data_IF_327627872007
#
_entry.id   IF_327627872007
#
_cell.length_a   1.000
_cell.length_b   1.000
_cell.length_c   1.000
_cell.angle_alpha   90.00
_cell.angle_beta   90.00
_cell.angle_gamma   90.00
#
_symmetry.space_group_name_H-M   'P 1'
#
loop_
_entity.id
_entity.type
_entity.pdbx_description
1 polymer ?
#
# COMPACT_ATOMS: atom_id res chain seq x y z
N UNK A 1 42.57 54.34 -16.44
CA UNK A 1 41.39 53.50 -16.01
C UNK A 1 41.58 52.24 -15.31
N UNK A 2 41.32 52.01 -14.35
CA UNK A 2 41.55 50.44 -13.54
C UNK A 2 40.76 49.41 -14.53
N UNK A 3 41.13 48.31 -14.92
CA UNK A 3 40.21 47.65 -15.90
C UNK A 3 39.61 46.40 -14.82
N UNK A 4 38.35 46.76 -14.10
CA UNK A 4 38.27 45.71 -13.13
C UNK A 4 37.36 44.78 -14.03
N UNK A 5 37.49 43.82 -13.22
CA UNK A 5 36.99 42.23 -14.64
C UNK A 5 36.04 41.14 -13.57
N UNK A 6 34.89 41.34 -14.73
CA UNK A 6 33.39 40.80 -13.59
C UNK A 6 33.44 39.41 -13.35
N UNK A 7 33.59 39.31 -12.07
CA UNK A 7 33.55 37.94 -11.34
C UNK A 7 34.71 37.61 -10.42
N UNK A 8 35.39 38.74 -10.25
CA UNK A 8 36.91 38.43 -9.47
C UNK A 8 36.18 38.75 -8.09
N UNK A 9 35.32 39.27 -7.57
CA UNK A 9 34.80 39.91 -6.38
C UNK A 9 33.95 38.91 -5.83
N UNK A 10 33.30 38.68 -6.25
CA UNK A 10 32.22 37.08 -5.89
C UNK A 10 33.18 36.06 -5.93
N UNK A 11 33.74 35.57 -6.89
CA UNK A 11 34.54 34.63 -6.64
C UNK A 11 35.53 34.57 -5.26
N UNK A 12 36.04 35.62 -4.99
CA UNK A 12 37.17 36.14 -3.69
C UNK A 12 36.35 35.99 -2.49
N UNK A 13 34.88 36.59 -2.66
CA UNK A 13 34.07 36.53 -1.48
C UNK A 13 33.79 34.78 -1.22
N UNK A 14 33.01 34.15 -2.47
CA UNK A 14 33.21 32.85 -1.90
C UNK A 14 34.38 32.04 -1.53
N UNK A 15 35.19 32.37 -2.22
CA UNK A 15 36.82 31.52 -1.75
C UNK A 15 36.66 31.91 0.07
N UNK A 16 36.57 32.76 0.35
CA UNK A 16 36.97 33.22 1.69
C UNK A 16 35.72 32.67 2.25
N UNK A 17 34.33 32.67 2.17
CA UNK A 17 33.53 32.05 3.01
C UNK A 17 33.98 30.40 3.00
N UNK A 18 33.90 29.63 1.91
CA UNK A 18 34.19 28.52 1.67
C UNK A 18 35.18 27.85 2.62
N UNK A 19 36.86 28.86 2.54
CA UNK A 19 37.48 28.57 3.48
C UNK A 19 37.36 29.08 4.69
N UNK A 20 36.64 29.43 5.48
CA UNK A 20 35.86 29.77 6.61
C UNK A 20 35.15 29.40 7.28
N UNK A 21 34.22 28.62 6.28
CA UNK A 21 33.49 27.32 6.69
C UNK A 21 34.37 25.94 6.57
N UNK A 22 35.53 26.11 6.12
CA UNK A 22 36.16 24.31 6.28
C UNK A 22 37.35 24.46 7.56
N UNK A 23 38.04 26.00 8.28
CA UNK A 23 38.22 26.17 8.93
C UNK A 23 37.83 25.82 10.35
N UNK A 24 36.55 26.50 10.38
CA UNK A 24 35.48 26.65 11.45
C UNK A 24 35.29 25.10 11.95
N UNK A 25 34.58 24.00 10.76
CA UNK A 25 34.43 22.69 11.06
C UNK A 25 35.38 22.18 12.47
N UNK A 26 36.92 23.05 11.93
CA UNK A 26 38.04 22.09 12.77
C UNK A 26 37.81 22.47 14.19
N UNK A 27 36.61 23.34 14.73
CA UNK A 27 35.75 23.57 16.24
C UNK A 27 34.87 23.33 16.41
N UNK A 28 34.06 23.35 14.88
CA UNK A 28 32.58 23.51 15.78
C UNK A 28 32.27 22.26 14.94
N UNK A 29 31.31 21.52 16.48
CA UNK A 29 30.53 19.96 15.64
C UNK A 29 29.23 20.33 14.59
N UNK A 30 29.35 21.37 13.81
CA UNK A 30 27.65 21.16 13.22
C UNK A 30 28.18 20.50 11.70
N UNK A 31 26.71 19.92 11.23
CA UNK A 31 26.91 18.60 10.27
C UNK A 31 26.47 20.04 8.86
N UNK A 32 27.90 20.37 8.65
CA UNK A 32 27.92 21.46 7.53
C UNK A 32 28.23 20.46 6.39
N UNK A 33 27.86 19.37 5.86
CA UNK A 33 27.54 18.40 4.42
C UNK A 33 26.51 18.70 3.95
N UNK A 34 25.43 18.60 4.95
CA UNK A 34 23.76 18.89 4.10
C UNK A 34 23.94 20.65 3.91
N UNK A 35 24.46 21.71 4.34
CA UNK A 35 24.38 22.93 4.11
C UNK A 35 25.82 23.38 3.08
N UNK A 36 26.67 22.43 2.66
CA UNK A 36 27.42 22.94 1.43
C UNK A 36 26.96 22.37 0.15
N UNK A 37 26.38 20.83 0.26
CA UNK A 37 25.45 20.31 -0.67
C UNK A 37 24.29 21.26 -1.51
N UNK A 38 23.58 22.53 -0.17
CA UNK A 38 22.41 22.82 -0.29
C UNK A 38 22.46 24.38 -0.90
N UNK A 39 23.81 24.99 -0.84
CA UNK A 39 24.01 26.38 -0.74
C UNK A 39 25.08 26.58 -2.41
N UNK A 40 25.31 25.61 -3.56
CA UNK A 40 25.98 25.31 -4.37
C UNK A 40 25.21 26.37 -5.55
N UNK A 41 23.81 26.40 -5.34
CA UNK A 41 22.89 27.35 -6.26
C UNK A 41 22.73 28.33 -5.80
N UNK A 42 22.84 29.20 -4.52
CA UNK A 42 23.01 29.94 -4.41
C UNK A 42 23.97 31.10 -4.87
N UNK A 43 25.56 30.42 -4.60
CA UNK A 43 26.58 30.80 -5.28
C UNK A 43 26.87 31.16 -6.61
N UNK A 44 25.60 30.08 -7.16
CA UNK A 44 25.09 30.73 -8.56
C UNK A 44 24.65 31.61 -9.07
N UNK A 45 23.42 31.70 -8.07
CA UNK A 45 22.37 32.93 -8.28
C UNK A 45 23.79 34.24 -7.77
N UNK A 46 24.14 34.48 -7.08
CA UNK A 46 25.07 35.64 -6.43
C UNK A 46 25.86 36.02 -7.57
N UNK A 47 26.30 35.05 -8.75
CA UNK A 47 27.22 35.44 -9.62
C UNK A 47 26.91 35.90 -10.96
N UNK A 48 25.43 35.04 -10.75
CA UNK A 48 24.70 35.59 -12.15
C UNK A 48 23.81 37.50 -11.59
N UNK A 49 23.80 37.42 -10.48
CA UNK A 49 23.36 38.81 -10.71
C UNK A 49 24.42 39.49 -10.62
N UNK A 50 25.99 39.38 -9.85
CA UNK A 50 26.72 40.52 -10.53
C UNK A 50 27.23 40.89 -11.76
N UNK A 51 26.69 39.51 -12.30
CA UNK A 51 26.99 40.13 -13.79
C UNK A 51 25.81 40.98 -14.73
N UNK A 52 24.95 40.53 -14.10
CA UNK A 52 23.49 41.64 -14.53
C UNK A 52 23.98 43.06 -14.18
N UNK A 53 23.97 43.11 -12.66
CA UNK A 53 24.57 44.35 -12.50
C UNK A 53 25.74 45.03 -13.03
N UNK A 54 26.77 44.49 -13.54
CA UNK A 54 27.69 45.23 -14.49
C UNK A 54 27.69 45.07 -15.50
N UNK A 55 26.57 44.90 -16.34
CA UNK A 55 26.35 44.92 -17.24
C UNK A 55 25.00 46.71 -17.43
N UNK A 56 24.56 46.32 -16.21
CA UNK A 56 23.66 48.01 -15.75
C UNK A 56 24.10 49.01 -16.04
N UNK A 57 25.21 48.67 -14.90
CA UNK A 57 26.17 49.83 -15.04
C UNK A 57 27.29 50.49 -15.66
N UNK A 58 27.87 49.78 -16.96
CA UNK A 58 28.49 50.13 -18.05
C UNK A 58 27.74 49.46 -19.25
N UNK A 59 27.30 50.45 -19.90
CA UNK A 59 26.79 50.09 -21.16
C UNK A 59 27.43 50.28 -22.85
N UNK A 60 28.51 50.28 -22.53
CA UNK A 60 29.46 50.73 -23.49
C UNK A 60 30.54 50.04 -23.45
N UNK A 61 31.08 49.37 -22.63
CA UNK A 61 32.23 48.17 -22.79
C UNK A 61 32.29 47.19 -23.64
N UNK A 62 33.13 46.34 -24.48
CA UNK A 62 32.94 45.00 -25.47
C UNK A 62 32.95 44.22 -23.76
N UNK A 63 32.00 43.26 -23.72
CA UNK A 63 31.90 41.93 -22.83
C UNK A 63 33.43 41.10 -23.06
N UNK A 64 34.17 41.38 -22.39
CA UNK A 64 35.40 40.44 -22.22
C UNK A 64 35.11 39.41 -21.65
N UNK A 65 34.61 38.20 -21.20
CA UNK A 65 34.72 36.97 -20.65
C UNK A 65 36.47 36.59 -20.53
N UNK A 66 36.92 36.56 -19.29
CA UNK A 66 37.36 35.98 -18.48
C UNK A 66 37.75 34.57 -19.31
N UNK A 67 38.56 34.02 -20.06
CA UNK A 67 39.00 32.38 -20.69
C UNK A 67 39.36 31.48 -18.98
N UNK A 68 38.95 31.84 -18.18
CA UNK A 68 38.55 31.99 -16.41
C UNK A 68 37.95 31.32 -15.96
N UNK A 69 36.66 32.80 -16.48
CA UNK A 69 35.40 32.39 -16.16
C UNK A 69 34.34 30.87 -17.14
N UNK A 70 34.70 31.12 -18.41
CA UNK A 70 34.48 30.10 -19.45
C UNK A 70 34.69 28.85 -18.64
N UNK A 71 36.08 28.59 -18.19
CA UNK A 71 37.11 27.52 -17.70
C UNK A 71 36.08 27.18 -16.13
N UNK A 72 35.53 28.14 -15.39
CA UNK A 72 35.29 27.93 -14.55
C UNK A 72 33.79 27.33 -14.27
N UNK A 73 32.63 27.90 -15.96
CA UNK A 73 31.13 27.34 -16.22
C UNK A 73 32.24 26.04 -16.98
N UNK A 74 32.54 25.36 -17.24
CA UNK A 74 32.82 24.28 -17.68
C UNK A 74 33.61 23.51 -16.82
N UNK A 75 33.78 23.65 -15.44
CA UNK A 75 34.40 22.94 -14.58
C UNK A 75 33.29 22.70 -13.97
N UNK A 76 32.05 23.72 -13.02
CA UNK A 76 30.67 23.28 -13.12
C UNK A 76 29.90 22.66 -13.78
N UNK A 77 29.86 22.52 -14.85
CA UNK A 77 29.11 21.54 -15.86
C UNK A 77 29.87 20.45 -15.46
N UNK A 78 31.08 20.21 -15.41
CA UNK A 78 31.27 18.98 -15.27
C UNK A 78 31.63 18.22 -14.12
N UNK A 79 31.63 19.30 -12.77
CA UNK A 79 31.39 18.77 -11.60
C UNK A 79 29.57 18.68 -11.56
N UNK A 80 28.54 19.35 -11.82
CA UNK A 80 27.46 18.80 -11.75
C UNK A 80 27.27 17.33 -12.82
N UNK A 81 28.24 17.31 -13.66
CA UNK A 81 28.01 15.50 -14.61
C UNK A 81 28.04 14.55 -13.81
N UNK A 82 29.40 14.90 -13.09
CA UNK A 82 30.05 14.17 -12.27
C UNK A 82 29.40 14.14 -10.79
N UNK A 83 28.64 14.69 -10.28
CA UNK A 83 27.67 14.70 -9.10
C UNK A 83 26.42 13.97 -9.37
N UNK A 84 25.63 13.82 -10.64
CA UNK A 84 24.88 13.19 -11.44
C UNK A 84 25.20 12.00 -11.92
N UNK A 85 26.30 12.02 -12.56
CA UNK A 85 26.76 10.33 -12.57
C UNK A 85 26.92 9.78 -11.42
N UNK A 86 28.08 10.36 -10.52
CA UNK A 86 28.58 9.88 -9.24
C UNK A 86 27.53 9.60 -8.15
N UNK A 87 26.38 9.80 -8.70
CA UNK A 87 24.87 9.31 -7.39
C UNK A 87 25.05 7.83 -8.12
N UNK A 88 25.18 8.58 -9.56
CA UNK A 88 24.87 6.47 -9.88
C UNK A 88 26.08 5.65 -9.56
N UNK A 89 27.29 5.88 -9.49
CA UNK A 89 28.48 5.16 -9.15
C UNK A 89 28.63 4.88 -7.82
N UNK A 90 28.00 5.98 -6.70
CA UNK A 90 27.77 5.84 -5.14
C UNK A 90 27.25 3.88 -5.27
N UNK A 91 26.31 3.61 -6.18
CA UNK A 91 25.59 2.41 -6.09
C UNK A 91 26.46 1.37 -6.23
N UNK A 92 27.70 1.56 -6.99
CA UNK A 92 29.06 0.68 -7.50
C UNK A 92 30.09 0.49 -7.01
N UNK A 93 30.32 1.89 -6.38
CA UNK A 93 31.69 2.23 -5.56
C UNK A 93 31.93 1.36 -4.65
N UNK A 94 31.15 0.23 -4.11
CA UNK A 94 30.68 -0.47 -2.97
C UNK A 94 31.55 0.26 -1.38
N UNK A 95 30.97 1.19 -1.06
CA UNK A 95 30.22 1.80 0.16
C UNK A 95 29.27 0.56 0.54
N UNK A 96 29.68 -0.57 1.08
CA UNK A 96 28.62 -0.73 1.80
C UNK A 96 28.51 -0.59 3.20
N UNK A 97 27.64 0.12 2.78
CA UNK A 97 26.33 0.10 4.07
C UNK A 97 26.51 -0.60 5.18
N UNK A 98 27.57 -1.43 5.62
CA UNK A 98 27.35 -2.09 6.88
C UNK A 98 26.08 -1.86 6.94
N UNK A 99 25.25 -2.76 7.41
CA UNK A 99 23.74 -3.06 8.03
C UNK A 99 23.98 -3.67 9.31
N UNK A 100 23.59 -3.45 10.50
CA UNK A 100 23.68 -4.31 12.11
C UNK A 100 22.20 -4.69 11.65
N UNK A 101 22.40 -6.25 12.67
CA UNK A 101 20.96 -6.52 12.63
C UNK A 101 20.86 -6.15 14.22
N UNK A 102 19.86 -5.75 14.40
CA UNK A 102 19.39 -5.91 15.98
C UNK A 102 18.27 -6.69 16.78
N UNK A 103 18.90 -7.44 16.98
CA UNK A 103 17.33 -8.36 17.71
C UNK A 103 16.82 -7.63 18.97
N UNK A 104 15.17 -8.24 18.84
CA UNK A 104 14.24 -8.31 19.73
C UNK A 104 13.82 -8.97 20.15
N UNK A 105 14.34 -9.28 21.85
CA UNK A 105 13.02 -10.27 22.33
C UNK A 105 13.08 -9.80 23.41
N UNK A 106 11.44 -9.50 23.59
CA UNK A 106 10.19 -8.62 24.81
C UNK A 106 9.30 -9.57 25.11
N UNK A 107 9.50 -9.81 26.25
CA UNK A 107 8.11 -9.93 26.73
C UNK A 107 7.51 -9.58 27.82
N UNK A 108 5.94 -8.88 27.62
CA UNK A 108 5.51 -8.46 28.82
C UNK A 108 3.37 -9.20 29.00
N UNK A 109 3.56 -9.05 29.77
CA UNK A 109 2.34 -10.27 30.35
C UNK A 109 1.09 -9.12 30.34
N UNK A 110 -0.06 -9.21 29.37
CA UNK A 110 -0.97 -8.43 29.36
C UNK A 110 -1.89 -8.30 30.95
N UNK A 111 -1.38 -7.06 31.96
CA UNK A 111 -2.45 -7.36 33.15
C UNK A 111 -4.02 -7.37 32.25
N UNK A 112 -5.55 -7.55 33.61
CA UNK A 112 -6.33 -7.57 33.52
C UNK A 112 -7.17 -6.30 33.09
N UNK A 113 -5.93 -4.64 32.87
CA UNK A 113 -6.32 -3.41 32.35
C UNK A 113 -6.41 -3.36 31.57
N UNK A 114 -5.45 -3.85 30.31
CA UNK A 114 -4.91 -4.05 28.68
C UNK A 114 -6.16 -4.69 28.12
N UNK A 115 -6.72 -3.85 27.07
CA UNK A 115 -8.05 -4.78 26.54
C UNK A 115 -7.64 -4.70 24.98
N UNK A 116 -6.83 -3.80 24.55
CA UNK A 116 -6.53 -3.13 22.79
C UNK A 116 -5.06 -3.50 22.72
N UNK A 117 -4.60 -4.17 22.07
CA UNK A 117 -3.06 -3.73 21.40
C UNK A 117 -3.11 -3.43 20.09
N UNK A 118 -2.55 -1.89 20.39
CA UNK A 118 -1.97 -1.20 18.80
C UNK A 118 -0.23 -1.53 18.25
N UNK A 119 -0.48 -1.81 17.12
CA UNK A 119 0.70 -2.11 16.52
C UNK A 119 1.25 -0.95 15.41
N UNK A 120 2.58 -0.06 15.26
CA UNK A 120 2.65 0.74 14.56
C UNK A 120 4.20 0.27 13.98
N UNK A 121 4.26 0.17 12.77
CA UNK A 121 5.33 0.21 12.29
C UNK A 121 5.55 0.57 10.47
N UNK A 122 6.68 0.39 10.28
CA UNK A 122 7.06 1.07 8.65
C UNK A 122 8.05 0.51 7.91
N UNK A 123 7.95 0.13 7.03
CA UNK A 123 8.73 -0.62 6.28
C UNK A 123 9.40 -1.93 6.91
N UNK A 124 8.22 -2.96 7.34
CA UNK A 124 8.05 -3.82 8.17
C UNK A 124 7.53 -5.01 7.54
N UNK A 125 7.39 -6.28 7.77
CA UNK A 125 7.12 -7.75 7.89
C UNK A 125 6.53 -7.62 9.51
N UNK A 126 5.65 -8.01 9.77
CA UNK A 126 4.87 -8.35 10.66
C UNK A 126 3.75 -9.24 10.53
N UNK A 127 4.40 -10.58 11.78
CA UNK A 127 3.93 -11.39 12.08
C UNK A 127 2.81 -11.54 13.23
N UNK A 128 1.57 -11.59 13.28
CA UNK A 128 1.04 -11.50 14.64
C UNK A 128 0.04 -12.44 14.71
N UNK A 129 0.49 -13.52 15.90
CA UNK A 129 -0.18 -14.80 15.91
C UNK A 129 -1.17 -14.92 17.48
N UNK A 130 -2.55 -15.22 17.54
CA UNK A 130 -3.11 -15.31 18.49
C UNK A 130 -2.94 -16.30 19.47
N UNK A 131 -2.79 -16.76 20.60
CA UNK A 131 -2.38 -17.08 21.58
C UNK A 131 -3.28 -17.72 22.60
N UNK A 132 -3.24 -18.91 23.45
CA UNK A 132 -4.06 -18.71 24.45
C UNK A 132 -3.81 -18.26 25.81
N UNK A 133 -1.88 -17.34 25.57
CA UNK A 133 -1.57 -17.19 26.25
C UNK A 133 -1.83 -15.47 26.83
N UNK A 134 -1.99 -15.05 28.17
CA UNK A 134 -1.90 -13.60 28.71
C UNK A 134 -0.95 -12.89 28.62
N UNK A 135 -0.13 -13.37 27.25
CA UNK A 135 1.48 -12.79 27.13
C UNK A 135 1.13 -12.21 26.12
N UNK A 136 2.23 -10.52 25.60
CA UNK A 136 2.50 -10.69 24.53
C UNK A 136 4.18 -10.61 24.47
N UNK A 137 4.34 -11.47 23.27
CA UNK A 137 5.47 -11.56 23.09
C UNK A 137 6.09 -11.28 22.33
N UNK A 138 6.70 -10.63 21.92
CA UNK A 138 7.83 -9.36 20.36
C UNK A 138 8.85 -9.96 20.44
N UNK A 139 9.12 -10.47 19.28
CA UNK A 139 10.09 -11.28 18.87
C UNK A 139 10.63 -10.78 17.35
N UNK A 140 12.27 -10.33 16.77
CA UNK A 140 12.18 -9.77 15.45
C UNK A 140 13.34 -9.30 15.48
N UNK A 141 13.67 -9.01 14.09
CA UNK A 141 15.27 -8.30 13.58
C UNK A 141 15.11 -6.93 13.81
N UNK A 142 15.55 -5.82 13.55
CA UNK A 142 15.60 -4.62 13.15
C UNK A 142 16.94 -4.62 12.39
N UNK A 143 16.87 -4.20 11.01
CA UNK A 143 18.10 -3.73 10.12
C UNK A 143 17.81 -2.49 10.12
N UNK A 144 19.24 -2.01 10.71
CA UNK A 144 20.01 -0.78 10.54
C UNK A 144 21.04 -0.05 10.19
N UNK A 145 21.36 0.83 9.46
CA UNK A 145 22.30 0.96 8.57
C UNK A 145 23.53 1.48 9.65
N UNK A 146 24.73 1.10 9.67
CA UNK A 146 25.89 0.72 10.58
C UNK A 146 26.80 2.39 10.31
N UNK A 147 25.88 3.46 10.38
CA UNK A 147 27.00 4.87 10.08
C UNK A 147 27.65 5.16 11.64
N UNK A 148 28.66 4.70 11.09
CA UNK A 148 30.15 5.74 12.06
C UNK A 148 29.62 5.81 12.93
N UNK A 149 28.40 5.87 13.88
CA UNK A 149 28.39 6.53 15.53
C UNK A 149 29.05 5.74 16.17
N UNK A 150 29.96 6.58 16.76
CA UNK A 150 30.60 5.77 18.41
C UNK A 150 30.01 5.28 19.71
N UNK A 151 28.30 5.70 19.49
CA UNK A 151 27.67 5.03 20.35
C UNK A 151 26.70 4.24 20.00
N UNK A 152 27.13 3.08 21.24
CA UNK A 152 26.08 1.94 21.20
C UNK A 152 24.77 2.08 20.78
N UNK A 153 24.29 1.97 19.28
CA UNK A 153 22.61 1.69 18.90
C UNK A 153 22.17 0.82 19.93
N UNK A 154 20.47 1.89 20.74
CA UNK A 154 20.04 0.31 21.83
C UNK A 154 18.57 0.20 20.60
N UNK A 155 18.35 -0.89 21.35
CA UNK A 155 16.95 -0.90 20.82
C UNK A 155 15.43 -0.10 21.09
N UNK A 156 15.79 0.42 22.39
CA UNK A 156 15.20 1.24 22.60
C UNK A 156 14.35 2.75 21.67
N UNK A 157 15.52 2.82 20.91
CA UNK A 157 15.57 4.11 19.49
C UNK A 157 14.74 3.60 18.73
N UNK A 158 14.53 2.54 18.30
CA UNK A 158 13.95 2.01 16.76
C UNK A 158 12.66 1.27 17.64
N UNK A 159 12.86 0.65 18.51
CA UNK A 159 11.32 -0.29 19.34
C UNK A 159 11.18 0.49 20.62
N UNK A 160 9.95 0.07 20.79
CA UNK A 160 9.27 0.64 22.17
C UNK A 160 7.67 0.17 22.40
N UNK A 161 7.45 -0.56 24.03
CA UNK A 161 6.11 -0.69 24.01
C UNK A 161 6.05 0.29 25.08
N UNK A 162 4.78 0.60 25.01
CA UNK A 162 3.78 1.79 26.02
C UNK A 162 2.50 1.00 26.56
N UNK A 163 2.35 1.44 27.94
CA UNK A 163 0.63 0.95 27.82
C UNK A 163 0.57 2.54 28.84
N UNK A 164 -0.70 2.80 27.62
CA UNK A 164 -1.32 4.03 27.98
C UNK A 164 -2.87 3.57 27.90
N UNK A 165 -2.95 3.65 29.64
CA UNK A 165 -4.46 3.38 30.17
C UNK A 165 -4.87 1.84 30.25
N UNK A 166 -5.89 1.71 28.95
CA UNK A 166 -6.46 0.13 29.25
C UNK A 166 -5.76 -0.31 27.18
N UNK A 167 -4.38 0.61 26.90
CA UNK A 167 -3.83 0.15 25.66
C UNK A 167 -2.19 -0.09 25.53
N UNK A 168 -2.15 -1.29 25.30
CA UNK A 168 -0.67 -1.16 24.79
C UNK A 168 -0.64 -1.35 23.34
N UNK A 169 1.15 -0.15 23.14
CA UNK A 169 1.28 0.41 22.01
C UNK A 169 2.82 -0.27 21.90
N UNK A 170 3.13 -1.08 20.42
CA UNK A 170 4.25 -1.56 19.88
C UNK A 170 4.33 -0.76 18.91
N UNK A 171 5.54 0.21 19.18
CA UNK A 171 5.92 0.85 17.80
C UNK A 171 7.32 0.68 17.65
N UNK A 172 7.46 0.46 16.17
CA UNK A 172 8.73 0.11 15.44
C UNK A 172 9.08 1.70 14.90
N UNK A 173 10.15 2.86 15.16
CA UNK A 173 10.32 4.14 14.49
C UNK A 173 11.70 4.12 13.96
N UNK A 174 11.42 4.29 12.54
CA UNK A 174 12.38 4.48 11.52
C UNK A 174 13.09 6.02 12.23
N UNK A 175 14.59 5.96 11.73
CA UNK A 175 15.09 7.28 11.92
C UNK A 175 14.39 8.65 10.85
N UNK A 176 13.42 8.85 11.16
CA UNK A 176 13.29 10.27 9.64
C UNK A 176 13.85 11.65 9.20
N UNK A 177 15.44 10.90 9.91
CA UNK A 177 16.50 12.10 9.51
C UNK A 177 17.32 11.78 8.05
N UNK A 178 16.14 11.01 6.98
CA UNK A 178 16.88 10.54 6.16
C UNK A 178 16.42 11.76 5.14
N UNK A 179 17.51 12.47 4.54
CA UNK A 179 17.45 13.36 3.35
C UNK A 179 16.91 12.85 2.22
N UNK A 180 17.34 11.27 1.76
CA UNK A 180 16.84 11.04 0.73
C UNK A 180 15.84 9.31 0.60
N UNK A 181 14.71 9.05 0.45
CA UNK A 181 14.01 8.29 0.78
C UNK A 181 14.28 7.20 0.09
N UNK A 182 15.25 6.34 0.58
CA UNK A 182 16.32 4.97 -0.44
C UNK A 182 16.04 4.35 0.68
N UNK A 183 15.22 3.70 1.97
CA UNK A 183 15.60 3.11 3.02
C UNK A 183 15.38 1.54 2.63
N UNK A 184 16.28 0.70 2.89
CA UNK A 184 16.27 -0.26 2.47
C UNK A 184 16.23 -1.38 4.19
N UNK A 185 16.29 -0.35 5.07
CA UNK A 185 15.48 -1.26 6.27
C UNK A 185 14.41 -2.00 6.69
N UNK A 186 14.67 -2.98 6.16
CA UNK A 186 13.34 -3.75 6.57
C UNK A 186 13.34 -4.54 7.78
N UNK A 187 12.59 -4.39 8.69
CA UNK A 187 12.50 -5.19 9.89
C UNK A 187 11.32 -6.34 10.19
N UNK A 188 11.90 -7.43 10.64
CA UNK A 188 10.52 -8.52 10.70
C UNK A 188 10.42 -8.56 12.12
N UNK A 189 8.99 -8.67 12.49
CA UNK A 189 8.60 -8.56 14.17
C UNK A 189 7.73 -10.05 13.98
N UNK A 190 7.74 -10.74 14.83
CA UNK A 190 6.81 -11.83 15.23
C UNK A 190 5.72 -11.31 16.74
N UNK A 191 5.02 -10.79 16.75
CA UNK A 191 3.98 -10.77 17.69
C UNK A 191 3.02 -11.81 17.96
N UNK A 192 3.60 -12.80 19.47
CA UNK A 192 1.90 -13.21 19.68
C UNK A 192 1.43 -12.85 20.96
N UNK A 193 0.47 -12.54 20.81
CA UNK A 193 -1.05 -12.16 21.65
C UNK A 193 -1.62 -13.12 22.22
N UNK A 194 -2.71 -12.35 22.89
CA UNK A 194 -4.05 -13.37 23.48
C UNK A 194 -5.52 -12.85 22.07
N UNK A 195 -5.43 -14.33 21.71
CA UNK A 195 -6.45 -14.35 20.36
C UNK A 195 -7.63 -13.74 20.76
N UNK A 196 -8.50 -13.20 21.61
CA UNK A 196 -9.17 -12.86 22.46
C UNK A 196 -9.09 -11.24 22.46
N UNK A 197 -7.94 -10.52 22.14
CA UNK A 197 -7.39 -8.79 22.27
C UNK A 197 -8.14 -8.12 21.34
N UNK A 198 -8.33 -6.72 21.47
CA UNK A 198 -8.66 -6.59 20.33
C UNK A 198 -7.67 -5.88 19.77
N UNK A 199 -7.42 -5.52 18.67
CA UNK A 199 -5.99 -5.24 17.56
C UNK A 199 -5.53 -4.63 16.57
N UNK A 200 -5.16 -3.48 17.09
CA UNK A 200 -5.05 -2.62 15.61
C UNK A 200 -3.26 -2.72 15.44
N UNK A 201 -2.96 -2.97 13.54
CA UNK A 201 -2.28 -3.21 12.96
C UNK A 201 -2.01 -1.99 11.71
N UNK A 202 -1.66 -1.05 12.06
CA UNK A 202 -0.92 -0.03 11.10
C UNK A 202 0.46 -0.19 10.59
N UNK A 203 0.42 -0.29 9.77
CA UNK A 203 2.20 -0.82 8.56
C UNK A 203 1.88 0.69 7.25
N UNK A 204 2.73 1.11 7.28
CA UNK A 204 2.70 2.09 6.19
C UNK A 204 3.25 1.41 4.77
N UNK A 205 4.52 0.76 4.99
CA UNK A 205 4.74 -0.08 3.99
C UNK A 205 5.27 -1.26 4.43
N UNK A 206 5.04 -2.49 4.21
CA UNK A 206 5.68 -4.04 4.53
C UNK A 206 4.25 -4.98 4.52
N UNK A 207 4.78 -6.00 4.69
CA UNK A 207 3.24 -7.20 4.30
C UNK A 207 3.12 -7.34 6.07
N UNK A 208 1.80 -7.98 6.32
CA UNK A 208 1.39 -8.23 7.05
C UNK A 208 0.84 -9.70 6.84
N UNK A 209 0.87 -10.70 8.09
CA UNK A 209 0.66 -12.11 8.41
C UNK A 209 -0.16 -11.69 10.03
N UNK A 210 -1.45 -12.48 9.83
CA UNK A 210 -2.29 -12.57 10.55
C UNK A 210 -2.82 -13.72 11.15
N UNK A 211 -2.54 -14.15 12.42
CA UNK A 211 -3.26 -16.16 12.58
C UNK A 211 -4.12 -15.98 13.58
N UNK A 212 -4.90 -16.73 13.53
CA UNK A 212 -5.52 -17.76 14.39
C UNK A 212 -6.31 -16.11 15.75
N UNK A 213 -7.01 -15.54 15.47
CA UNK A 213 -7.71 -14.42 16.09
C UNK A 213 -9.09 -14.61 16.25
N UNK A 214 -9.75 -14.31 16.92
CA UNK A 214 -11.37 -14.61 17.64
C UNK A 214 -12.09 -13.30 17.91
N UNK A 215 -11.16 -12.07 17.98
CA UNK A 215 -12.09 -10.74 17.96
C UNK A 215 -11.71 -10.04 17.05
N UNK A 216 -12.16 -8.54 17.31
CA UNK A 216 -12.23 -7.14 16.50
C UNK A 216 -10.90 -6.83 15.76
N UNK A 217 -10.82 -7.02 14.81
CA UNK A 217 -9.09 -6.41 14.06
C UNK A 217 -9.22 -5.56 12.95
N UNK A 218 -8.54 -4.76 13.27
CA UNK A 218 -8.02 -4.06 12.13
C UNK A 218 -7.08 -3.75 11.79
N UNK A 219 -6.62 -3.58 10.11
CA UNK A 219 -5.30 -3.86 9.82
C UNK A 219 -5.39 -2.79 8.57
N UNK A 220 -4.36 -1.63 8.94
CA UNK A 220 -4.13 -1.07 7.70
C UNK A 220 -3.02 -0.98 6.91
N UNK A 221 -2.59 -1.28 6.23
CA UNK A 221 -1.16 -0.96 5.07
C UNK A 221 -1.61 -0.17 3.71
N UNK A 222 -0.47 0.49 4.08
CA UNK A 222 -0.46 1.03 2.32
C UNK A 222 0.00 0.54 1.02
N UNK A 223 1.35 -0.06 1.29
CA UNK A 223 1.70 -0.75 0.75
C UNK A 223 2.44 -2.78 1.19
N UNK A 224 2.09 -3.33 0.42
CA UNK A 224 2.42 -4.63 0.91
C UNK A 224 1.22 -5.81 1.29
N UNK A 225 1.52 -6.54 1.18
CA UNK A 225 0.41 -7.96 0.50
C UNK A 225 0.22 -8.42 2.77
N UNK A 226 -1.66 -8.28 2.50
CA UNK A 226 -1.78 -8.76 3.68
C UNK A 226 -2.66 -10.89 3.60
N UNK A 227 -1.80 -10.98 4.91
CA UNK A 227 -2.37 -12.40 4.72
C UNK A 227 -2.79 -12.35 6.33
N UNK A 228 -4.32 -13.38 6.18
CA UNK A 228 -5.28 -13.72 7.19
C UNK A 228 -5.70 -15.10 7.41
N UNK A 229 -5.32 -16.09 8.12
CA UNK A 229 -5.42 -17.49 8.56
C UNK A 229 -6.27 -17.17 10.09
N UNK A 230 -7.49 -18.00 9.97
CA UNK A 230 -7.92 -18.45 10.74
C UNK A 230 -8.39 -17.74 12.01
N UNK A 231 -9.25 -16.98 11.19
CA UNK A 231 -10.06 -15.50 12.20
C UNK A 231 -11.61 -15.61 12.22
N UNK A 232 -12.04 -14.77 13.13
CA UNK A 232 -13.53 -15.30 13.87
C UNK A 232 -13.80 -13.73 14.41
N UNK A 233 -15.13 -13.18 14.01
CA UNK A 233 -15.30 -12.00 14.23
C UNK A 233 -15.33 -11.12 13.99
N UNK A 234 -15.40 -9.74 13.65
CA UNK A 234 -15.19 -8.48 12.86
C UNK A 234 -13.64 -8.14 12.34
N UNK A 235 -13.40 -8.42 11.19
CA UNK A 235 -12.05 -7.87 10.81
C UNK A 235 -12.14 -6.43 9.07
N UNK A 236 -11.07 -5.66 9.82
CA UNK A 236 -11.21 -4.59 8.72
C UNK A 236 -9.65 -4.65 8.15
N UNK A 237 -9.65 -5.18 7.18
CA UNK A 237 -8.34 -5.58 6.20
C UNK A 237 -8.18 -4.35 5.11
N UNK A 238 -7.45 -3.15 5.38
CA UNK A 238 -7.63 -2.64 4.30
C UNK A 238 -5.43 -2.00 4.00
N UNK A 239 -5.53 -2.00 2.45
CA UNK A 239 -4.21 -1.94 1.98
C UNK A 239 -4.81 -0.86 0.60
N UNK A 240 -3.57 -0.42 0.19
CA UNK A 240 -3.48 0.85 -1.20
C UNK A 240 -3.80 0.23 -2.03
N UNK A 241 -1.93 -0.58 -2.10
CA UNK A 241 -1.10 -1.15 -3.62
C UNK A 241 -1.03 -2.94 -3.00
N UNK A 242 -1.42 -3.28 -2.14
CA UNK A 242 -1.05 -4.57 -1.60
C UNK A 242 -2.23 -5.50 -2.07
N UNK A 243 -2.19 -6.94 -2.54
CA UNK A 243 -2.71 -7.98 -2.27
C UNK A 243 -3.19 -8.52 -0.78
N UNK A 244 -4.35 -8.75 -0.77
CA UNK A 244 -5.12 -9.43 0.36
C UNK A 244 -5.37 -10.94 0.50
N UNK A 245 -5.11 -11.83 0.81
CA UNK A 245 -5.38 -13.31 1.25
C UNK A 245 -6.26 -13.70 2.45
N UNK A 246 -7.35 -14.17 2.54
CA UNK A 246 -8.03 -14.28 3.88
C UNK A 246 -8.62 -16.37 3.37
N UNK A 247 -8.05 -16.97 4.71
CA UNK A 247 -8.33 -18.19 4.52
C UNK A 247 -8.74 -18.41 5.63
N UNK A 248 -9.92 -19.27 5.75
CA UNK A 248 -10.88 -20.21 7.14
C UNK A 248 -10.88 -18.85 7.88
N UNK A 249 -12.19 -18.02 7.13
CA UNK A 249 -13.09 -17.20 8.08
C UNK A 249 -14.24 -17.06 9.04
N UNK A 250 -14.35 -16.89 9.76
CA UNK A 250 -16.01 -16.30 10.24
C UNK A 250 -16.22 -15.16 11.22
N UNK A 251 -16.78 -14.25 9.59
CA UNK A 251 -16.83 -13.24 9.60
C UNK A 251 -18.12 -12.66 10.13
N UNK A 252 -18.03 -11.70 11.57
CA UNK A 252 -19.39 -10.57 11.36
C UNK A 252 -19.79 -9.70 10.33
N UNK A 253 -20.86 -9.01 10.82
CA UNK A 253 -21.59 -7.87 9.60
C UNK A 253 -21.07 -6.63 9.23
N UNK A 254 -19.32 -6.23 9.96
CA UNK A 254 -19.24 -5.18 10.24
C UNK A 254 -17.55 -5.49 9.51
N UNK A 255 -17.77 -6.51 9.05
CA UNK A 255 -15.91 -6.91 8.35
C UNK A 255 -15.68 -6.08 6.61
N UNK A 256 -14.90 -5.53 6.81
CA UNK A 256 -14.61 -5.16 5.53
C UNK A 256 -13.05 -5.40 4.66
N UNK A 257 -12.82 -5.76 3.48
CA UNK A 257 -11.78 -6.25 2.83
C UNK A 257 -11.16 -5.29 1.60
N UNK A 258 -10.69 -4.44 1.47
CA UNK A 258 -10.31 -3.76 0.64
C UNK A 258 -9.22 -3.85 0.55
N UNK A 259 -8.71 -3.51 -0.74
CA UNK A 259 -7.76 -2.91 -2.13
C UNK A 259 -7.75 -1.81 -2.85
N UNK A 260 -6.97 -1.21 -3.34
CA UNK A 260 -7.42 -0.17 -4.58
C UNK A 260 -6.68 -1.22 -5.71
N UNK A 261 -5.51 -1.39 -5.84
CA UNK A 261 -4.50 -1.90 -6.80
C UNK A 261 -4.33 -3.36 -6.70
N UNK A 262 -5.00 -3.74 -5.35
CA UNK A 262 -4.35 -5.12 -5.36
C UNK A 262 -5.40 -6.38 -5.84
N UNK A 263 -4.85 -7.55 -5.74
CA UNK A 263 -5.87 -8.95 -5.84
C UNK A 263 -6.46 -9.15 -4.51
N UNK A 264 -7.94 -9.55 -4.24
CA UNK A 264 -8.58 -10.07 -2.90
C UNK A 264 -8.63 -11.50 -3.42
N UNK A 265 -8.31 -12.29 -2.64
CA UNK A 265 -8.46 -14.17 -2.57
C UNK A 265 -8.54 -14.34 -1.26
N UNK A 266 -10.34 -14.94 -1.27
CA UNK A 266 -10.66 -15.51 0.05
C UNK A 266 -11.10 -17.23 -0.21
N UNK A 267 -10.62 -17.58 0.80
CA UNK A 267 -11.41 -19.13 1.08
C UNK A 267 -11.72 -19.40 2.46
N UNK A 268 -12.77 -20.34 2.08
CA UNK A 268 -12.83 -20.84 3.36
C UNK A 268 -13.73 -19.99 4.10
N UNK A 269 -14.64 -18.92 3.87
CA UNK A 269 -15.79 -18.04 4.91
C UNK A 269 -16.94 -18.53 4.77
N UNK A 270 -17.33 -17.89 6.12
CA UNK A 270 -18.92 -18.02 6.43
C UNK A 270 -19.61 -16.46 7.10
N UNK A 271 -20.42 -16.51 7.39
CA UNK A 271 -21.38 -14.90 7.79
C UNK A 271 -20.99 -14.19 6.95
N UNK A 272 -20.77 -12.95 7.15
CA UNK A 272 -20.70 -11.85 6.22
C UNK A 272 -19.52 -11.58 5.48
N UNK A 273 -19.87 -10.91 4.42
CA UNK A 273 -18.44 -10.72 3.62
C UNK A 273 -18.76 -9.48 2.68
N UNK A 274 -17.89 -8.12 3.03
CA UNK A 274 -17.63 -6.60 2.07
C UNK A 274 -16.37 -7.03 1.39
N UNK A 275 -16.12 -6.90 0.20
CA UNK A 275 -15.09 -6.82 -0.53
C UNK A 275 -15.01 -5.80 -1.72
N UNK A 276 -14.05 -4.93 -1.47
CA UNK A 276 -13.68 -3.87 -2.46
C UNK A 276 -12.41 -3.93 -2.94
N UNK A 277 -12.25 -4.47 -4.60
CA UNK A 277 -11.35 -3.54 -4.92
C UNK A 277 -11.42 -2.33 -6.08
N UNK A 278 -9.89 -1.65 -6.88
CA UNK A 278 -10.46 -0.68 -7.86
C UNK A 278 -10.21 -1.65 -9.58
N UNK A 279 -8.63 -1.50 -9.41
CA UNK A 279 -7.95 -2.12 -10.41
C UNK A 279 -7.76 -3.77 -10.32
N UNK A 280 -8.11 -4.64 -9.36
CA UNK A 280 -7.89 -5.57 -9.58
C UNK A 280 -9.20 -6.33 -9.29
N UNK A 281 -8.73 -7.80 -9.30
CA UNK A 281 -9.36 -9.30 -9.30
C UNK A 281 -10.12 -9.43 -7.86
N UNK A 282 -11.14 -9.88 -7.74
CA UNK A 282 -11.96 -10.43 -6.51
C UNK A 282 -11.98 -12.12 -6.97
N UNK A 283 -11.16 -13.45 -6.55
CA UNK A 283 -11.60 -14.34 -6.24
C UNK A 283 -11.77 -15.18 -4.94
N UNK A 284 -13.11 -15.81 -4.67
CA UNK A 284 -13.73 -16.35 -3.49
C UNK A 284 -14.13 -17.64 -3.88
N UNK A 285 -13.45 -18.93 -2.98
CA UNK A 285 -13.91 -20.25 -2.83
C UNK A 285 -14.33 -20.62 -1.36
N UNK A 286 -15.17 -21.32 -1.81
CA UNK A 286 -15.82 -22.13 -0.71
C UNK A 286 -16.70 -20.82 0.73
N UNK A 287 -17.46 -20.40 0.09
CA UNK A 287 -18.71 -18.83 0.86
C UNK A 287 -19.69 -19.52 1.35
N UNK A 288 -20.19 -19.75 2.63
CA UNK A 288 -21.15 -19.70 3.74
C UNK A 288 -22.07 -18.67 4.08
N UNK A 289 -22.88 -17.66 3.52
CA UNK A 289 -22.78 -16.07 3.80
C UNK A 289 -24.30 -15.98 4.23
N UNK A 290 -24.36 -15.58 5.60
CA UNK A 290 -25.91 -15.54 6.65
C UNK A 290 -26.26 -14.41 5.89
N UNK A 291 -25.59 -13.63 5.15
CA UNK A 291 -26.09 -12.11 4.92
C UNK A 291 -26.26 -11.70 3.69
N UNK A 292 -25.94 -10.45 3.20
CA UNK A 292 -25.81 -10.25 1.62
C UNK A 292 -24.08 -10.18 1.77
N UNK A 293 -23.53 -10.59 1.05
CA UNK A 293 -22.18 -10.29 0.46
C UNK A 293 -22.40 -8.84 -0.69
N UNK A 294 -21.62 -8.22 -0.07
CA UNK A 294 -21.21 -7.02 -1.18
C UNK A 294 -19.47 -7.16 -1.83
N UNK A 295 -19.61 -7.64 -3.34
CA UNK A 295 -18.07 -7.67 -3.87
C UNK A 295 -18.55 -6.68 -5.40
N UNK A 296 -17.48 -5.74 -5.08
CA UNK A 296 -16.92 -4.74 -5.87
C UNK A 296 -15.62 -4.43 -6.79
N UNK A 297 -15.52 -4.65 -7.98
CA UNK A 297 -14.47 -3.99 -8.55
C UNK A 297 -14.82 -2.93 -9.63
N UNK A 298 -13.76 -2.35 -9.55
CA UNK A 298 -14.01 -1.20 -10.82
C UNK A 298 -13.41 -2.24 -12.34
N UNK A 299 -12.11 -2.56 -12.12
CA UNK A 299 -11.80 -2.86 -13.27
C UNK A 299 -10.82 -3.64 -13.40
N UNK A 300 -11.59 -5.10 -12.96
CA UNK A 300 -11.03 -6.39 -12.80
C UNK A 300 -12.04 -7.72 -12.63
N UNK A 301 -12.09 -8.85 -12.90
CA UNK A 301 -12.60 -9.71 -12.89
C UNK A 301 -13.28 -10.42 -11.32
N UNK A 302 -14.61 -10.87 -11.26
CA UNK A 302 -15.16 -11.40 -9.72
C UNK A 302 -15.29 -12.62 -10.24
N UNK A 303 -14.57 -13.60 -9.74
CA UNK A 303 -14.75 -15.07 -9.40
C UNK A 303 -15.35 -15.51 -8.02
N UNK A 304 -16.42 -16.83 -8.21
CA UNK A 304 -16.69 -17.19 -7.23
C UNK A 304 -17.04 -18.50 -7.43
N UNK A 305 -16.17 -19.23 -6.78
CA UNK A 305 -16.74 -21.11 -6.41
C UNK A 305 -17.15 -21.90 -5.07
N UNK A 306 -18.06 -22.46 -5.70
CA UNK A 306 -18.57 -23.29 -4.10
C UNK A 306 -19.31 -21.67 -3.28
N UNK A 307 -20.31 -20.87 -3.78
CA UNK A 307 -21.05 -19.74 -3.36
C UNK A 307 -22.64 -20.11 -2.91
N UNK A 308 -22.02 -19.89 -1.73
CA UNK A 308 -23.77 -20.49 -0.92
C UNK A 308 -24.07 -19.02 -0.33
N UNK A 309 -25.34 -18.07 -0.41
CA UNK A 309 -25.68 -17.24 0.15
C UNK A 309 -26.57 -15.89 -0.67
N UNK A 310 -26.81 -14.76 -0.22
CA UNK A 310 -27.17 -13.92 -1.26
C UNK A 310 -25.89 -12.39 -1.54
N UNK A 311 -26.02 -12.43 -2.84
CA UNK A 311 -24.93 -11.64 -3.00
C UNK A 311 -25.15 -10.45 -4.25
N UNK A 312 -24.68 -9.25 -3.72
CA UNK A 312 -24.28 -8.44 -4.77
C UNK A 312 -22.88 -7.98 -5.09
N UNK A 313 -23.07 -8.63 -6.22
CA UNK A 313 -21.42 -8.67 -7.06
C UNK A 313 -21.50 -7.72 -8.59
N UNK A 314 -20.70 -6.65 -8.52
CA UNK A 314 -20.33 -5.50 -9.55
C UNK A 314 -18.85 -5.26 -9.89
N UNK A 315 -18.77 -5.48 -11.27
CA UNK A 315 -17.67 -4.30 -11.70
C UNK A 315 -18.41 -3.76 -12.98
N UNK A 316 -17.43 -2.54 -13.34
CA UNK A 316 -18.06 -1.81 -14.65
C UNK A 316 -16.93 -2.25 -15.54
N UNK A 317 -15.45 -2.74 -15.81
CA UNK A 317 -14.72 -3.16 -16.81
C UNK A 317 -14.31 -5.02 -16.19
N UNK A 318 -14.99 -6.04 -16.44
CA UNK A 318 -14.09 -7.40 -16.21
C UNK A 318 -15.85 -8.66 -16.09
N UNK A 319 -14.75 -9.72 -16.56
CA UNK A 319 -16.22 -10.67 -16.63
C UNK A 319 -16.54 -11.16 -14.78
N UNK A 320 -17.66 -11.59 -14.68
CA UNK A 320 -18.21 -12.20 -13.36
C UNK A 320 -18.76 -13.67 -14.00
N UNK A 321 -17.71 -14.87 -13.18
CA UNK A 321 -17.73 -15.58 -13.34
C UNK A 321 -18.39 -16.48 -11.77
N UNK A 322 -19.59 -16.66 -11.78
CA UNK A 322 -20.00 -17.77 -10.09
C UNK A 322 -20.69 -18.84 -10.40
N UNK A 323 -19.39 -20.20 -10.07
CA UNK A 323 -19.51 -21.08 -9.97
C UNK A 323 -20.03 -22.01 -8.86
N UNK A 324 -21.10 -23.11 -9.10
CA UNK A 324 -21.58 -24.16 -8.16
C UNK A 324 -22.26 -23.11 -6.74
N UNK A 325 -23.40 -22.20 -7.40
CA UNK A 325 -24.01 -21.08 -6.71
C UNK A 325 -24.81 -21.74 -6.32
N UNK A 326 -25.46 -21.82 -4.85
CA UNK A 326 -26.67 -21.95 -3.98
C UNK A 326 -26.93 -20.07 -3.47
N UNK A 327 -27.76 -20.01 -4.14
CA UNK A 327 -28.32 -18.32 -4.02
C UNK A 327 -29.51 -18.73 -3.48
N UNK A 328 -29.92 -18.80 -1.93
CA UNK A 328 -31.01 -18.48 -1.11
C UNK A 328 -31.61 -17.17 -0.94
N UNK A 329 -31.07 -16.62 -1.37
CA UNK A 329 -31.50 -15.02 -0.93
C UNK A 329 -31.93 -13.74 -2.38
N UNK A 330 -32.48 -13.08 -2.32
CA UNK A 330 -32.49 -11.57 -3.53
C UNK A 330 -31.17 -11.18 -3.70
N UNK A 331 -30.74 -11.68 -5.18
CA UNK A 331 -29.59 -11.63 -5.40
C UNK A 331 -29.46 -10.77 -6.80
N UNK A 332 -28.08 -10.34 -6.88
CA UNK A 332 -28.07 -8.67 -7.80
C UNK A 332 -26.60 -9.39 -8.67
N UNK A 333 -26.19 -9.55 -9.95
CA UNK A 333 -25.36 -9.45 -10.19
C UNK A 333 -24.78 -8.46 -11.38
N UNK A 334 -24.16 -7.66 -12.00
CA UNK A 334 -23.79 -6.79 -12.40
C UNK A 334 -22.67 -6.64 -13.62
N UNK A 335 -21.89 -6.48 -14.40
CA UNK A 335 -21.32 -5.88 -15.29
C UNK A 335 -21.23 -4.26 -16.03
N UNK A 336 -20.40 -3.46 -16.31
CA UNK A 336 -21.06 -2.52 -17.42
C UNK A 336 -20.30 -3.35 -19.08
N UNK A 337 -19.36 -3.92 -18.75
CA UNK A 337 -18.71 -4.17 -20.10
C UNK A 337 -17.36 -5.10 -19.62
N UNK A 338 -18.17 -6.55 -19.38
CA UNK A 338 -18.17 -8.06 -19.22
C UNK A 338 -18.86 -8.67 -19.12
N UNK A 339 -18.45 -10.58 -19.95
CA UNK A 339 -19.65 -11.48 -19.60
C UNK A 339 -19.91 -11.85 -18.10
N UNK A 340 -21.29 -12.17 -18.04
CA UNK A 340 -21.38 -12.91 -16.79
C UNK A 340 -21.73 -14.23 -17.13
N UNK A 341 -21.04 -15.16 -16.24
CA UNK A 341 -21.68 -16.56 -16.51
C UNK A 341 -21.80 -17.17 -14.73
N UNK A 342 -22.97 -17.63 -15.03
CA UNK A 342 -23.36 -18.39 -13.69
C UNK A 342 -23.94 -19.29 -13.60
N UNK A 343 -23.27 -20.90 -12.97
CA UNK A 343 -23.72 -21.81 -13.49
C UNK A 343 -24.16 -22.32 -11.65
N UNK A 344 -25.63 -22.28 -11.71
CA UNK A 344 -26.35 -23.00 -10.38
C UNK A 344 -26.65 -24.49 -9.72
N UNK A 345 -26.18 -24.87 -8.99
CA UNK A 345 -26.81 -25.57 -8.12
C UNK A 345 -28.23 -26.22 -8.88
N UNK A 346 -28.95 -27.17 -8.15
CA UNK A 346 -30.02 -27.77 -8.54
C UNK A 346 -31.01 -27.34 -8.24
N UNK A 347 -30.53 -27.06 -6.21
CA UNK A 347 -31.36 -26.81 -5.24
C UNK A 347 -31.91 -25.04 -5.37
N UNK A 348 -31.64 -24.29 -6.52
CA UNK A 348 -32.09 -23.59 -6.52
C UNK A 348 -33.27 -23.01 -6.72
N UNK A 349 -34.46 -21.55 -6.00
CA UNK A 349 -35.24 -21.67 -6.29
C UNK A 349 -35.35 -19.53 -6.94
N UNK A 350 -35.22 -19.53 -7.66
CA UNK A 350 -35.12 -18.18 -8.45
C UNK A 350 -35.77 -17.90 -9.57
N UNK A 351 -36.37 -17.02 -9.81
CA UNK A 351 -36.87 -16.11 -10.88
C UNK A 351 -36.00 -14.80 -11.45
N UNK A 352 -35.54 -15.36 -12.41
CA UNK A 352 -34.38 -15.09 -13.22
C UNK A 352 -34.62 -13.75 -14.38
N UNK A 353 -34.52 -12.29 -14.04
CA UNK A 353 -34.19 -11.23 -14.84
C UNK A 353 -33.13 -11.23 -15.06
N UNK A 354 -32.26 -10.87 -16.45
CA UNK A 354 -31.77 -11.08 -17.34
C UNK A 354 -31.47 -9.42 -18.24
N UNK A 355 -30.51 -8.37 -18.22
CA UNK A 355 -30.31 -7.25 -19.30
C UNK A 355 -29.29 -7.12 -19.65
N UNK A 356 -29.02 -7.25 -20.85
CA UNK A 356 -27.87 -7.19 -21.97
C UNK A 356 -28.73 -5.90 -23.06
N UNK A 357 -27.65 -5.02 -23.28
CA UNK A 357 -27.64 -4.07 -24.74
C UNK A 357 -27.23 -4.75 -26.45
N UNK A 358 -26.09 -5.01 -26.27
CA UNK A 358 -25.48 -5.50 -26.94
C UNK A 358 -25.20 -7.04 -27.10
N UNK A 359 -25.84 -7.67 -26.09
CA UNK A 359 -25.08 -9.34 -25.55
C UNK A 359 -26.11 -9.75 -26.15
N UNK A 360 -25.79 -11.17 -25.77
CA UNK A 360 -26.83 -12.54 -26.03
C UNK A 360 -27.13 -13.08 -24.80
N UNK A 361 -28.25 -13.97 -24.52
CA UNK A 361 -28.59 -14.66 -23.60
C UNK A 361 -28.35 -15.99 -23.86
N UNK A 362 -27.97 -17.08 -23.11
CA UNK A 362 -27.80 -18.60 -23.36
C UNK A 362 -27.39 -18.93 -22.25
N UNK A 363 -27.83 -20.78 -21.79
CA UNK A 363 -27.24 -21.67 -21.57
C UNK A 363 -28.59 -22.64 -20.94
N UNK A 364 -29.03 -23.45 -20.46
CA UNK A 364 -29.72 -24.12 -20.48
C UNK A 364 -31.38 -24.46 -19.35
N UNK A 365 -31.43 -23.07 -18.99
CA UNK A 365 -32.35 -23.01 -17.72
C UNK A 365 -33.71 -22.76 -18.56
N UNK A 366 -34.02 -22.54 -19.90
CA UNK A 366 -35.21 -22.35 -20.21
C UNK A 366 -35.60 -20.99 -20.09
N UNK A 367 -34.57 -20.35 -21.28
CA UNK A 367 -35.27 -18.35 -21.38
C UNK A 367 -36.35 -18.08 -22.35
N UNK A 368 -37.12 -17.26 -21.79
CA UNK A 368 -38.29 -16.93 -22.01
C UNK A 368 -38.31 -15.04 -22.39
N UNK A 369 -38.48 -14.75 -23.48
CA UNK A 369 -38.26 -12.97 -23.36
C UNK A 369 -39.44 -13.06 -23.20
N UNK A 370 -38.64 -11.75 -22.70
CA UNK A 370 -39.80 -10.75 -21.88
C UNK A 370 -41.37 -9.88 -22.66
N UNK A 371 -40.44 -9.48 -24.02
CA UNK A 371 -41.43 -8.98 -25.20
C UNK A 371 -40.55 -9.41 -26.28
N UNK A 372 -41.49 -9.94 -27.53
CA UNK A 372 -41.11 -10.45 -28.61
C UNK A 372 -40.20 -9.34 -29.51
N UNK A 373 -40.52 -8.24 -29.24
CA UNK A 373 -39.88 -7.13 -29.87
C UNK A 373 -38.31 -6.38 -29.47
N UNK A 374 -38.32 -7.18 -27.80
CA UNK A 374 -36.81 -5.77 -27.08
C UNK A 374 -36.03 -7.18 -27.31
N UNK A 375 -35.26 -7.54 -28.06
CA UNK A 375 -33.55 -8.48 -27.69
C UNK A 375 -33.37 -8.27 -26.69
N UNK A 376 -33.01 -7.07 -25.58
CA UNK A 376 -32.60 -6.44 -24.74
C UNK A 376 -32.62 -7.34 -22.89
N UNK A 377 -33.68 -8.11 -23.08
CA UNK A 377 -34.55 -8.73 -21.66
C UNK A 377 -34.95 -10.17 -21.86
N UNK A 378 -34.31 -10.77 -20.66
CA UNK A 378 -34.72 -12.06 -20.57
C UNK A 378 -35.20 -12.33 -19.37
N UNK A 379 -36.11 -13.65 -19.06
CA UNK A 379 -36.57 -13.57 -18.25
C UNK A 379 -36.72 -15.68 -17.75
N UNK A 380 -36.43 -15.90 -16.48
CA UNK A 380 -36.45 -17.32 -16.56
C UNK A 380 -36.67 -17.73 -14.84
N UNK A 381 -37.29 -19.02 -14.71
CA UNK A 381 -38.01 -19.57 -13.44
C UNK A 381 -36.57 -21.26 -13.06
N UNK A 382 -35.84 -20.99 -11.95
CA UNK A 382 -35.40 -22.15 -11.65
C UNK A 382 -36.37 -22.65 -10.43
N UNK A 383 -36.76 -23.95 -10.56
CA UNK A 383 -37.28 -24.06 -9.09
C UNK A 383 -38.80 -23.86 -8.49
N UNK A 384 -38.99 -23.30 -8.01
CA UNK A 384 -40.03 -22.66 -7.32
C UNK A 384 -40.31 -20.77 -7.88
N UNK A 385 -38.88 -20.55 -7.84
CA UNK A 385 -38.94 -18.92 -8.07
C UNK A 385 -39.42 -18.09 -6.95
N UNK A 386 -38.98 -18.91 -5.41
CA UNK A 386 -38.96 -17.99 -4.36
C UNK A 386 -38.07 -17.25 -4.10
N UNK A 387 -37.26 -17.05 -4.97
CA UNK A 387 -35.95 -15.64 -4.57
C UNK A 387 -35.64 -14.74 -6.10
N UNK A 388 -35.38 -13.60 -5.91
CA UNK A 388 -35.11 -12.87 -7.32
C UNK A 388 -33.04 -12.95 -7.77
N UNK A 389 -33.19 -13.10 -8.52
CA UNK A 389 -32.02 -13.04 -9.36
C UNK A 389 -32.04 -11.56 -10.28
N UNK A 390 -31.27 -10.92 -9.90
CA UNK A 390 -31.52 -9.85 -11.20
C UNK A 390 -29.65 -9.87 -12.04
N UNK A 391 -29.36 -9.59 -12.96
CA UNK A 391 -28.05 -10.25 -13.96
C UNK A 391 -28.26 -8.99 -15.06
N UNK A 392 -27.29 -8.05 -14.90
CA UNK A 392 -27.30 -7.25 -16.17
C UNK A 392 -25.91 -7.08 -16.49
N UNK A 393 -25.65 -6.47 -17.40
CA UNK A 393 -24.32 -6.49 -18.05
C UNK A 393 -24.58 -4.99 -19.40
N UNK A 394 -24.20 -4.41 -20.00
CA UNK A 394 -24.33 -3.55 -21.04
C UNK A 394 -23.92 -4.20 -22.55
N UNK A 395 -22.81 -4.46 -22.70
CA UNK A 395 -22.10 -4.89 -23.57
C UNK A 395 -21.32 -6.53 -23.49
N UNK A 396 -21.36 -7.16 -22.77
CA UNK A 396 -21.40 -8.74 -22.25
C UNK A 396 -22.50 -9.25 -22.58
N UNK A 397 -22.28 -11.14 -22.48
CA UNK A 397 -23.24 -11.78 -22.59
C UNK A 397 -23.82 -12.14 -21.62
N UNK A 398 -24.95 -13.03 -21.79
CA UNK A 398 -25.06 -13.80 -20.15
C UNK A 398 -25.21 -15.08 -20.37
N UNK A 399 -24.58 -15.55 -19.53
CA UNK A 399 -24.87 -17.25 -19.86
C UNK A 399 -25.18 -17.75 -18.59
N UNK A 400 -25.90 -18.74 -18.42
CA UNK A 400 -26.88 -19.08 -17.07
C UNK A 400 -27.34 -20.69 -16.96
N UNK A 401 -26.67 -21.49 -16.61
CA UNK A 401 -26.67 -23.24 -16.33
C UNK A 401 -27.35 -23.40 -15.47
N UNK A 402 -27.56 -24.28 -15.35
CA UNK A 402 -28.18 -25.37 -13.94
C UNK A 402 -27.49 -26.63 -14.03
N UNK A 403 -27.12 -27.45 -13.24
CA UNK A 403 -26.44 -28.54 -13.03
C UNK A 403 -27.25 -29.65 -13.22
#
# INVERSE_FOLDING_TARGET
MRNWKVGTITAGIILIAIGLLWFLQNFISIPYSKLLINAWPVACILLGIEILLFNIVRKEDTLRFHGFSIFLLILMMGVSLLFSIGHLFIKEIGYTFKSKNIEINDSKTITSSINEVIIKANNSEISVNGTDSSAVNVNGNIRVSDRNKKDSEKVSDYYSVKTLGDKMIIEIRNDDNQIFHFDHNRSQLNIDLPKSILTYINVKNGSVNLTNKENKTVINSNDGQINIENVTGNLVAKTRNGSISLTNANLNSDSEIATNDGEITIKNISGYLNSTTRDGSISIEHANIDGTSEITTYDGEINLSDYKGKINAKTNNGAINVEEALLNGNSKISSDDGEIQIDLLKDNNLTINAETNDGSFSGNIGWEMKNKDENHTNKAMVGNGENQLNVKTRNGSIYVNKD
#
